data_IF_011474512537
#
_entry.id   IF_011474512537
#
_cell.length_a   1.000
_cell.length_b   1.000
_cell.length_c   1.000
_cell.angle_alpha   90.00
_cell.angle_beta   90.00
_cell.angle_gamma   90.00
#
_symmetry.space_group_name_H-M   'P 1'
#
loop_
_entity.id
_entity.type
_entity.pdbx_description
1 polymer ?
#
# COMPACT_ATOMS: atom_id res chain seq x y z
N UNK A 1 -3.67 -10.45 -9.57
CA UNK A 1 -3.93 -9.22 -9.88
C UNK A 1 -2.60 -8.46 -8.76
N UNK A 2 -2.69 -8.68 -7.71
CA UNK A 2 -1.91 -8.12 -6.69
C UNK A 2 -0.15 -8.72 -6.89
N UNK A 3 -0.56 -9.89 -6.97
CA UNK A 3 0.57 -10.77 -7.05
C UNK A 3 1.54 -10.37 -8.17
N UNK A 4 0.79 -10.42 -9.69
CA UNK A 4 1.38 -9.83 -10.76
C UNK A 4 2.15 -8.37 -10.31
N UNK A 5 1.46 -7.35 -9.92
CA UNK A 5 1.67 -6.18 -9.46
C UNK A 5 3.36 -6.20 -8.42
N UNK A 6 3.50 -7.09 -7.41
CA UNK A 6 4.72 -7.66 -6.96
C UNK A 6 5.29 -7.79 -7.84
N UNK A 7 5.45 -8.90 -8.32
CA UNK A 7 5.85 -9.67 -9.40
C UNK A 7 6.67 -8.46 -10.47
N UNK A 8 5.79 -7.43 -10.99
CA UNK A 8 6.37 -6.98 -12.61
C UNK A 8 7.17 -5.62 -11.42
N UNK A 9 6.52 -5.20 -10.20
CA UNK A 9 7.68 -4.40 -9.27
C UNK A 9 9.09 -4.70 -8.91
N UNK A 10 9.18 -5.93 -8.47
CA UNK A 10 10.54 -6.48 -8.65
C UNK A 10 11.18 -6.71 -9.52
N UNK A 11 10.89 -6.85 -10.82
CA UNK A 11 11.39 -6.87 -11.91
C UNK A 11 11.75 -5.78 -12.85
N UNK A 12 11.32 -4.70 -12.27
CA UNK A 12 11.80 -3.11 -12.69
C UNK A 12 12.45 -2.52 -11.48
N UNK A 13 13.36 -3.43 -10.30
CA UNK A 13 14.07 -3.02 -9.54
C UNK A 13 13.84 -1.98 -8.47
N UNK A 14 11.97 -1.82 -8.47
CA UNK A 14 11.79 -1.52 -7.16
C UNK A 14 12.24 -1.87 -6.19
N UNK A 15 12.24 -1.28 -4.63
CA UNK A 15 12.47 -1.59 -3.73
C UNK A 15 11.17 -1.60 -2.83
N UNK A 16 10.35 -0.60 -2.63
CA UNK A 16 9.09 -0.73 -2.37
C UNK A 16 7.93 -0.52 -3.09
N UNK A 17 6.82 -1.24 -2.21
CA UNK A 17 5.27 -0.51 -2.94
C UNK A 17 4.50 0.44 -1.70
N UNK A 18 3.63 0.80 -2.15
CA UNK A 18 2.82 1.61 -1.55
C UNK A 18 1.56 1.68 -2.16
N UNK A 19 0.31 1.71 -1.13
CA UNK A 19 -1.13 1.68 -1.67
C UNK A 19 -1.71 2.36 -0.15
N UNK A 20 -3.23 2.98 -0.81
CA UNK A 20 -3.65 3.41 0.32
C UNK A 20 -5.31 2.68 -0.09
N UNK A 21 -5.94 2.28 1.44
CA UNK A 21 -7.14 2.42 1.28
C UNK A 21 -8.12 2.89 2.07
N UNK A 22 -9.39 2.95 1.97
CA UNK A 22 -10.61 3.64 2.94
C UNK A 22 -10.65 2.67 3.88
N UNK A 23 -10.41 3.68 5.40
CA UNK A 23 -10.74 2.85 6.77
C UNK A 23 -11.66 1.43 7.05
N UNK A 24 -12.80 1.92 6.23
CA UNK A 24 -13.91 0.65 6.32
C UNK A 24 -13.42 -0.51 5.45
N UNK A 25 -12.82 -0.40 4.28
CA UNK A 25 -12.10 -1.22 3.30
C UNK A 25 -11.60 -2.49 3.73
N UNK A 26 -12.23 -3.11 4.94
CA UNK A 26 -11.92 -4.28 5.86
C UNK A 26 -11.21 -5.73 5.12
N UNK A 27 -11.74 -6.15 4.07
CA UNK A 27 -11.50 -7.18 3.78
C UNK A 27 -10.19 -6.95 2.76
N UNK A 28 -9.83 -5.55 1.70
CA UNK A 28 -8.77 -5.25 1.34
C UNK A 28 -8.10 -5.09 2.02
N UNK A 29 -8.19 -4.63 3.54
CA UNK A 29 -6.97 -4.08 4.56
C UNK A 29 -6.05 -5.74 4.96
N UNK A 30 -7.18 -6.84 5.04
CA UNK A 30 -7.13 -7.86 5.33
C UNK A 30 -6.24 -8.70 4.35
N UNK A 31 -6.51 -8.43 2.83
CA UNK A 31 -5.92 -9.08 1.90
C UNK A 31 -4.34 -8.79 1.98
N UNK A 32 -4.21 -6.88 1.85
CA UNK A 32 -3.03 -6.50 1.85
C UNK A 32 -2.18 -7.05 3.14
N UNK A 33 -2.30 -7.21 4.14
CA UNK A 33 -1.72 -7.49 5.42
C UNK A 33 -1.27 -8.75 4.84
N UNK A 34 -2.08 -9.82 4.05
CA UNK A 34 -1.68 -11.51 4.18
C UNK A 34 -0.82 -11.42 2.64
N UNK A 35 -0.56 -10.09 2.50
CA UNK A 35 0.38 -9.92 0.89
C UNK A 35 1.92 -9.33 1.61
N UNK A 36 1.86 -8.68 2.93
CA UNK A 36 2.96 -8.51 3.59
C UNK A 36 3.36 -7.19 3.99
N UNK A 37 1.83 -6.01 3.48
CA UNK A 37 1.84 -5.03 3.63
C UNK A 37 1.76 -4.77 5.02
N UNK A 38 2.47 -3.26 5.45
CA UNK A 38 2.19 -3.03 6.92
C UNK A 38 2.26 -1.49 6.54
N UNK A 39 0.84 -1.47 8.22
CA UNK A 39 0.60 0.15 7.62
C UNK A 39 1.77 1.40 8.23
N UNK A 40 1.96 2.43 7.46
CA UNK A 40 2.47 3.61 7.21
C UNK A 40 2.00 4.86 7.18
N UNK A 41 2.94 5.96 7.63
CA UNK A 41 2.69 7.15 7.69
C UNK A 41 1.95 7.72 6.03
N UNK A 42 1.36 8.57 5.70
CA UNK A 42 0.96 9.27 4.63
C UNK A 42 2.16 9.35 3.76
N UNK A 43 2.58 8.94 2.57
CA UNK A 43 3.69 9.03 1.26
C UNK A 43 3.42 10.31 0.57
N UNK A 44 4.29 11.30 0.11
CA UNK A 44 4.00 12.33 -0.66
C UNK A 44 3.64 12.36 -2.21
N UNK A 45 3.18 11.02 -2.76
CA UNK A 45 2.60 10.59 -3.99
C UNK A 45 1.03 10.36 -3.16
N UNK A 46 0.91 10.78 -1.95
CA UNK A 46 -0.64 10.31 -1.54
C UNK A 46 -1.11 11.58 -2.42
N UNK A 47 -2.23 11.01 -3.32
CA UNK A 47 -3.13 12.70 -3.58
C UNK A 47 -4.80 12.48 -3.10
N UNK A 48 -4.90 12.92 -1.71
CA UNK A 48 -6.06 12.89 -1.10
C UNK A 48 -6.54 14.58 -1.10
N UNK A 49 -7.77 14.80 -0.84
CA UNK A 49 -8.17 16.05 -0.59
C UNK A 49 -7.61 16.15 0.78
N UNK A 50 -7.62 16.97 1.49
CA UNK A 50 -7.17 17.13 3.18
C UNK A 50 -7.82 16.40 4.17
N UNK A 51 -9.39 16.15 4.45
CA UNK A 51 -10.36 15.63 4.28
C UNK A 51 -10.60 13.99 4.69
N UNK A 52 -9.65 13.69 3.93
CA UNK A 52 -9.78 12.30 3.50
C UNK A 52 -8.14 11.66 3.81
N UNK A 53 -7.48 12.50 3.84
CA UNK A 53 -5.83 11.55 4.43
C UNK A 53 -6.16 10.71 5.72
N UNK A 54 -7.13 11.22 6.66
CA UNK A 54 -7.14 10.73 8.03
C UNK A 54 -7.95 9.42 7.94
N UNK A 55 -9.00 9.47 6.55
CA UNK A 55 -9.96 8.36 6.65
C UNK A 55 -9.62 7.45 5.44
N UNK A 56 -7.94 7.45 5.27
CA UNK A 56 -7.26 6.64 4.54
C UNK A 56 -6.29 5.87 5.55
N UNK A 57 -6.04 4.46 5.23
CA UNK A 57 -4.64 3.78 5.55
C UNK A 57 -4.32 3.51 4.29
N UNK A 58 -2.63 3.89 4.92
CA UNK A 58 -1.56 3.33 3.78
C UNK A 58 -0.72 2.68 4.42
N UNK A 59 -0.21 1.76 3.39
CA UNK A 59 0.69 0.43 3.31
C UNK A 59 1.49 0.53 2.82
N UNK A 60 2.45 -0.48 3.33
CA UNK A 60 4.12 -0.18 2.42
C UNK A 60 4.42 -1.38 2.78
N UNK A 61 4.91 -2.11 1.08
CA UNK A 61 5.69 -3.31 1.72
C UNK A 61 7.00 -3.32 0.98
N UNK A 62 8.48 -3.22 1.89
CA UNK A 62 9.63 -3.82 1.39
C UNK A 62 10.01 -5.15 0.44
N UNK A 63 10.71 -4.87 -0.16
CA UNK A 63 11.13 -6.45 -0.79
C UNK A 63 12.32 -6.83 -0.64
N UNK A 64 13.32 -5.93 -0.22
CA UNK A 64 14.84 -6.33 0.31
C UNK A 64 15.08 -5.66 1.41
N UNK A 65 15.65 -6.11 2.62
CA UNK A 65 16.15 -5.74 3.96
C UNK A 65 16.98 -4.03 3.82
#
# INVERSE_FOLDING_TARGET
>A
MIEEVIRVSKENGYSKLYLDTAHFMSSEISLYKNFGFKETSSYPESVHPKELLNKMIYMMKEFYP
#
